data_IF_099114942201
#
_entry.id   IF_099114942201
#
_cell.length_a   1.000
_cell.length_b   1.000
_cell.length_c   1.000
_cell.angle_alpha   90.00
_cell.angle_beta   90.00
_cell.angle_gamma   90.00
#
_symmetry.space_group_name_H-M   'P 1'
#
loop_
_entity.id
_entity.type
_entity.pdbx_description
1 polymer ?
#
# COMPACT_ATOMS: atom_id res chain seq x y z
N UNK A 1 -19.27 15.64 -1.73
CA UNK A 1 -19.29 15.12 0.24
C UNK A 1 -17.92 15.35 0.97
N UNK A 2 -17.72 16.33 1.83
CA UNK A 2 -16.82 16.84 2.12
C UNK A 2 -16.27 16.23 3.58
N UNK A 3 -14.99 15.39 3.63
CA UNK A 3 -14.94 14.54 4.51
C UNK A 3 -14.80 16.01 5.86
N UNK A 4 -15.66 16.59 6.56
CA UNK A 4 -15.55 16.95 7.40
C UNK A 4 -14.97 16.84 8.95
N UNK A 5 -14.56 15.29 9.09
CA UNK A 5 -13.80 14.78 10.33
C UNK A 5 -12.87 13.74 9.64
N UNK A 6 -12.20 14.01 10.93
CA UNK A 6 -10.90 13.60 10.86
C UNK A 6 -11.25 11.69 10.95
N UNK A 7 -11.69 11.58 12.06
CA UNK A 7 -12.22 10.39 12.49
C UNK A 7 -12.99 9.34 11.00
N UNK A 8 -13.46 9.96 10.28
CA UNK A 8 -13.95 9.04 9.03
C UNK A 8 -13.09 8.83 8.06
N UNK A 9 -11.99 9.01 8.44
CA UNK A 9 -11.26 8.21 8.00
C UNK A 9 -10.81 7.09 8.48
N UNK A 10 -11.19 6.82 9.30
CA UNK A 10 -10.97 5.49 10.35
C UNK A 10 -12.67 4.49 10.15
N UNK A 11 -13.08 5.40 9.15
CA UNK A 11 -14.61 4.63 8.72
C UNK A 11 -14.11 4.23 6.91
N UNK A 12 -12.74 3.99 7.00
CA UNK A 12 -12.02 3.01 5.67
C UNK A 12 -12.53 2.22 5.72
N UNK A 13 -13.26 1.56 4.67
CA UNK A 13 -13.46 -0.02 4.77
C UNK A 13 -12.62 -1.28 4.90
N UNK A 14 -11.00 -0.55 4.61
CA UNK A 14 -10.08 -1.02 5.46
C UNK A 14 -9.39 -0.34 6.04
N UNK A 15 -8.40 -1.47 7.05
CA UNK A 15 -7.70 -1.20 8.46
C UNK A 15 -6.40 -0.88 7.89
N UNK A 16 -6.46 0.68 7.98
CA UNK A 16 -4.54 0.50 7.98
C UNK A 16 -4.15 -0.01 9.47
N UNK A 17 -2.20 -0.70 8.61
CA UNK A 17 -1.84 -1.67 9.24
C UNK A 17 -1.09 -1.05 10.51
N UNK A 18 -1.51 -1.37 11.84
CA UNK A 18 -1.07 -0.90 13.27
C UNK A 18 0.97 -1.37 12.93
N UNK A 19 1.83 -0.26 13.00
CA UNK A 19 3.24 -0.59 12.81
C UNK A 19 3.84 -0.56 14.24
N UNK A 20 3.12 -0.28 15.48
CA UNK A 20 3.92 -1.05 17.11
C UNK A 20 4.28 -2.32 16.64
N UNK A 21 5.43 -2.64 17.13
CA UNK A 21 6.18 -3.87 16.93
C UNK A 21 6.65 -4.67 18.41
N UNK A 22 5.98 -5.38 18.57
CA UNK A 22 5.97 -6.15 19.65
C UNK A 22 7.15 -7.25 19.82
N UNK A 23 7.54 -7.75 18.57
CA UNK A 23 8.48 -9.05 18.58
C UNK A 23 9.55 -8.81 17.44
N UNK A 24 10.82 -9.30 17.55
CA UNK A 24 11.97 -9.56 17.07
C UNK A 24 11.43 -10.91 15.79
N UNK A 25 10.03 -10.86 15.73
CA UNK A 25 10.23 -12.61 15.14
C UNK A 25 10.82 -12.64 13.38
N UNK A 26 11.59 -13.78 13.03
CA UNK A 26 11.62 -14.06 11.54
C UNK A 26 10.41 -13.33 11.03
N UNK A 27 10.50 -12.95 9.57
CA UNK A 27 8.98 -12.56 9.22
C UNK A 27 9.52 -12.76 7.58
N UNK A 28 8.06 -13.72 6.62
CA UNK A 28 9.03 -13.28 5.51
C UNK A 28 9.03 -12.46 4.38
N UNK A 29 9.80 -12.32 3.54
CA UNK A 29 10.26 -11.45 2.73
C UNK A 29 9.20 -10.95 1.36
N UNK A 30 8.64 -9.94 1.24
CA UNK A 30 7.81 -9.85 0.31
C UNK A 30 8.38 -8.29 -0.49
N UNK A 31 8.45 -8.32 -2.00
CA UNK A 31 8.67 -7.81 -2.82
C UNK A 31 7.23 -6.75 -3.37
N UNK A 32 7.47 -6.12 -4.32
CA UNK A 32 6.66 -5.54 -5.27
C UNK A 32 6.48 -6.43 -6.19
N UNK A 33 5.32 -6.78 -6.65
CA UNK A 33 5.09 -7.20 -8.29
C UNK A 33 5.71 -6.22 -9.36
N UNK A 34 6.02 -6.79 -10.09
CA UNK A 34 6.11 -5.65 -11.76
C UNK A 34 5.28 -4.57 -11.94
N UNK A 35 3.94 -5.13 -11.82
CA UNK A 35 2.85 -4.21 -12.01
C UNK A 35 2.55 -2.74 -11.24
N UNK A 36 2.88 -3.17 -9.89
CA UNK A 36 2.94 -2.28 -8.78
C UNK A 36 4.39 -1.39 -8.89
N UNK A 37 5.60 -1.79 -8.98
CA UNK A 37 6.80 -1.35 -9.51
C UNK A 37 6.90 -0.38 -10.55
N UNK A 38 6.35 -0.67 -11.45
CA UNK A 38 6.15 -0.17 -12.80
C UNK A 38 5.27 1.45 -12.84
N UNK A 39 4.36 1.08 -12.11
CA UNK A 39 3.43 2.56 -11.25
C UNK A 39 4.42 3.32 -10.39
N UNK A 40 5.25 3.03 -9.40
CA UNK A 40 5.72 3.46 -8.59
C UNK A 40 6.97 3.85 -9.22
N UNK A 41 7.67 3.61 -10.68
CA UNK A 41 8.17 3.91 -11.52
C UNK A 41 8.37 5.33 -12.22
N UNK A 42 6.99 5.23 -12.44
CA UNK A 42 6.20 5.95 -13.08
C UNK A 42 5.70 7.64 -12.69
N UNK A 43 5.71 7.03 -11.29
CA UNK A 43 5.18 8.23 -10.46
C UNK A 43 6.33 8.82 -9.60
N UNK A 44 7.45 8.14 -9.41
CA UNK A 44 8.36 8.85 -7.98
C UNK A 44 9.49 9.16 -9.00
N UNK A 45 10.07 10.18 -8.33
CA UNK A 45 11.44 10.83 -8.76
C UNK A 45 12.38 9.54 -8.20
N UNK A 46 13.35 9.09 -9.55
CA UNK A 46 13.97 7.90 -9.13
C UNK A 46 15.16 8.11 -7.91
N UNK A 47 15.54 8.95 -7.41
CA UNK A 47 16.24 9.36 -6.64
C UNK A 47 15.59 9.16 -5.41
N UNK A 48 14.81 9.34 -4.97
CA UNK A 48 13.83 8.46 -3.54
C UNK A 48 13.27 7.40 -3.93
N UNK A 49 12.91 6.66 -4.88
CA UNK A 49 12.29 5.32 -5.24
C UNK A 49 12.57 4.16 -4.53
N UNK A 50 13.95 3.77 -4.37
CA UNK A 50 14.61 2.73 -3.77
C UNK A 50 14.35 2.91 -2.02
N UNK A 51 14.38 4.03 -1.25
CA UNK A 51 13.89 4.60 0.00
C UNK A 51 12.36 4.33 0.24
N UNK A 52 11.76 4.50 -0.19
CA UNK A 52 9.97 4.53 -0.81
C UNK A 52 9.60 3.24 -0.67
N UNK A 53 10.22 2.21 -1.98
CA UNK A 53 10.33 1.17 -2.15
C UNK A 53 10.79 -0.11 -0.81
N UNK A 54 11.97 0.20 -0.28
CA UNK A 54 12.13 -0.79 0.40
C UNK A 54 11.61 -0.35 1.82
N UNK A 55 11.01 0.94 2.04
CA UNK A 55 10.44 1.35 3.17
C UNK A 55 8.76 0.49 2.92
N UNK A 56 8.66 0.53 2.06
CA UNK A 56 7.09 -0.21 1.78
C UNK A 56 7.11 -1.37 1.90
N UNK A 57 8.06 -2.25 1.03
CA UNK A 57 8.05 -3.57 1.38
C UNK A 57 8.64 -4.36 2.53
N UNK A 58 9.32 -3.38 3.46
CA UNK A 58 9.72 -4.14 4.72
C UNK A 58 8.19 -4.02 5.67
N UNK A 59 7.51 -2.46 5.45
CA UNK A 59 6.21 -2.72 5.99
C UNK A 59 5.54 -4.22 5.66
N UNK A 60 4.93 -4.30 4.43
CA UNK A 60 4.10 -5.05 4.01
C UNK A 60 4.83 -6.26 4.31
N UNK A 61 6.05 -6.93 4.26
CA UNK A 61 6.62 -8.33 4.83
C UNK A 61 6.44 -8.45 6.23
N UNK A 62 6.51 -7.43 7.13
CA UNK A 62 5.87 -7.24 8.50
C UNK A 62 4.68 -8.08 9.00
N UNK A 63 3.94 -7.74 7.71
CA UNK A 63 2.23 -7.63 8.45
C UNK A 63 1.60 -8.56 7.42
N UNK A 64 2.04 -8.88 6.33
CA UNK A 64 1.55 -9.78 5.14
C UNK A 64 1.14 -10.91 5.77
N UNK A 65 1.48 -11.54 7.04
CA UNK A 65 1.29 -13.16 7.28
C UNK A 65 -0.16 -12.91 8.06
N UNK A 66 -0.44 -11.57 9.02
CA UNK A 66 -1.38 -11.25 9.72
C UNK A 66 -2.34 -10.88 9.28
N UNK A 67 -2.41 -10.49 7.67
CA UNK A 67 -3.42 -9.76 6.87
C UNK A 67 -4.25 -11.25 6.17
N UNK A 68 -3.80 -11.94 5.87
CA UNK A 68 -4.38 -13.52 5.53
C UNK A 68 -5.52 -13.73 6.22
N UNK A 69 -4.98 -13.43 7.87
CA UNK A 69 -6.24 -14.41 9.07
C UNK A 69 -7.15 -12.59 9.54
N UNK A 70 -6.36 -11.45 8.60
CA UNK A 70 -7.70 -10.55 9.44
C UNK A 70 -8.51 -10.53 8.45
N UNK A 71 -8.13 -10.34 6.84
CA UNK A 71 -9.11 -10.52 5.86
C UNK A 71 -10.18 -11.59 5.88
N UNK A 72 -9.99 -13.20 6.16
CA UNK A 72 -10.62 -13.89 6.13
C UNK A 72 -11.61 -13.41 7.37
N UNK A 73 -11.51 -13.40 8.53
CA UNK A 73 -12.45 -13.21 9.23
C UNK A 73 -12.72 -11.44 9.44
N UNK A 74 -12.87 -10.53 8.87
CA UNK A 74 -13.50 -9.31 8.98
C UNK A 74 -14.05 -9.11 7.18
N UNK A 75 -13.85 -9.60 6.55
CA UNK A 75 -14.38 -9.13 4.82
C UNK A 75 -14.71 -7.85 4.38
N UNK A 76 -13.20 -7.42 5.02
CA UNK A 76 -12.61 -6.06 4.91
C UNK A 76 -11.50 -5.75 4.06
N UNK A 77 -11.54 -5.03 2.99
CA UNK A 77 -9.68 -5.15 2.17
C UNK A 77 -8.85 -4.46 3.34
N UNK A 78 -7.77 -4.55 3.10
CA UNK A 78 -6.45 -4.22 3.98
C UNK A 78 -5.85 -3.55 3.55
N UNK A 79 -4.72 -2.51 3.60
CA UNK A 79 -4.21 -1.41 3.21
C UNK A 79 -2.88 -1.35 3.88
N UNK A 80 -2.15 -0.64 3.54
CA UNK A 80 -0.42 -0.04 4.32
C UNK A 80 -0.85 1.41 2.86
N UNK A 81 -0.72 2.00 5.01
CA UNK A 81 -0.70 3.64 4.12
C UNK A 81 0.98 4.14 4.45
N UNK A 82 1.44 5.03 4.00
CA UNK A 82 2.40 6.06 4.02
C UNK A 82 2.60 6.71 3.10
N UNK A 83 3.09 8.22 4.22
CA UNK A 83 3.03 9.40 3.68
C UNK A 83 4.37 9.87 3.23
N UNK A 84 4.48 10.22 1.82
CA UNK A 84 5.93 11.35 1.96
C UNK A 84 5.45 12.33 1.20
N UNK A 85 7.10 13.39 1.18
CA UNK A 85 6.44 14.79 0.69
C UNK A 85 6.47 14.68 -0.44
N UNK A 86 5.58 15.56 -1.32
CA UNK A 86 5.00 15.98 -2.25
C UNK A 86 5.83 16.44 -3.72
N UNK A 87 6.82 16.64 -3.51
CA UNK A 87 8.05 17.21 -4.52
C UNK A 87 8.70 15.66 -4.58
N UNK A 88 8.83 14.33 -4.31
CA UNK A 88 9.15 13.18 -4.54
C UNK A 88 8.44 12.63 -6.07
N UNK A 89 7.14 13.33 -6.07
CA UNK A 89 6.56 12.98 -7.00
C UNK A 89 7.12 13.80 -8.59
N UNK A 90 7.16 12.97 -9.51
CA UNK A 90 7.59 13.31 -11.02
C UNK A 90 6.46 15.01 -11.42
N UNK A 91 6.91 15.66 -12.14
CA UNK A 91 6.27 16.32 -12.63
C UNK A 91 5.11 16.25 -13.57
N UNK A 92 3.87 16.34 -13.00
CA UNK A 92 2.98 15.61 -14.21
C UNK A 92 2.15 14.59 -13.30
N UNK A 93 2.90 14.01 -12.66
CA UNK A 93 1.85 13.05 -11.88
C UNK A 93 1.23 13.23 -10.79
N UNK A 94 0.75 14.37 -10.11
CA UNK A 94 0.26 15.22 -9.39
C UNK A 94 -1.39 14.73 -10.12
N UNK A 95 -1.46 14.56 -11.27
CA UNK A 95 -3.04 14.52 -12.21
C UNK A 95 -3.36 12.69 -11.91
N UNK A 96 -2.79 11.64 -11.51
CA UNK A 96 -2.89 10.40 -10.91
C UNK A 96 -3.33 10.37 -9.90
N UNK A 97 -3.43 11.94 -8.57
CA UNK A 97 -3.74 11.76 -7.43
C UNK A 97 -5.11 11.26 -7.96
N UNK A 98 -5.76 10.21 -7.32
CA UNK A 98 -7.07 9.45 -6.94
C UNK A 98 -7.71 9.84 -5.91
N UNK A 99 -9.00 10.48 -5.75
CA UNK A 99 -9.02 10.70 -4.57
C UNK A 99 -9.92 9.63 -3.27
N UNK A 100 -9.76 9.76 -1.90
CA UNK A 100 -10.21 8.71 -1.11
C UNK A 100 -11.72 8.14 -1.52
N UNK A 101 -12.52 8.40 -1.94
CA UNK A 101 -14.08 7.93 -2.25
C UNK A 101 -13.73 7.02 -3.33
N UNK A 102 -13.06 7.85 -4.91
CA UNK A 102 -12.79 6.58 -6.06
C UNK A 102 -12.15 5.36 -5.19
N UNK A 103 -10.86 5.66 -4.92
CA UNK A 103 -10.72 4.44 -4.52
C UNK A 103 -11.33 3.24 -3.93
N UNK A 104 -12.11 3.60 -2.43
CA UNK A 104 -13.01 2.69 -2.00
C UNK A 104 -14.31 2.58 -2.93
N UNK A 105 -14.54 3.15 -4.03
CA UNK A 105 -15.69 2.21 -4.80
C UNK A 105 -14.77 1.64 -5.56
N UNK A 106 -13.50 1.43 -6.33
CA UNK A 106 -12.43 0.59 -6.97
C UNK A 106 -12.50 -0.56 -6.24
N UNK A 107 -12.41 -0.36 -4.55
CA UNK A 107 -11.98 -1.71 -3.67
C UNK A 107 -13.35 -2.63 -3.67
N UNK A 108 -14.40 -1.76 -3.87
CA UNK A 108 -16.07 -2.36 -3.40
C UNK A 108 -16.37 -3.49 -4.65
N UNK A 109 -15.75 -3.31 -5.44
CA UNK A 109 -16.10 -4.29 -6.98
C UNK A 109 -14.77 -4.16 -7.89
N UNK A 110 -13.59 -4.87 -7.06
CA UNK A 110 -12.21 -4.74 -8.16
C UNK A 110 -12.50 -5.23 -9.74
N UNK A 111 -12.62 -4.51 -10.53
CA UNK A 111 -13.40 -5.07 -11.91
C UNK A 111 -11.46 -5.16 -12.90
N UNK A 112 -11.15 -6.25 -12.93
CA UNK A 112 -9.98 -6.52 -13.28
C UNK A 112 -9.69 -6.08 -14.82
N UNK A 113 -8.64 -4.95 -14.64
CA UNK A 113 -8.01 -4.46 -15.70
C UNK A 113 -7.00 -5.11 -16.56
N UNK A 114 -7.33 -5.84 -17.73
CA UNK A 114 -6.36 -6.64 -18.55
C UNK A 114 -6.13 -8.08 -17.70
N UNK A 115 -7.17 -8.22 -16.93
CA UNK A 115 -6.79 -10.18 -16.20
C UNK A 115 -5.78 -9.36 -14.65
N UNK A 116 -5.60 -8.23 -14.44
CA UNK A 116 -5.07 -7.87 -13.55
C UNK A 116 -6.33 -7.28 -12.45
N UNK A 117 -5.87 -7.78 -11.06
CA UNK A 117 -6.85 -6.92 -10.26
C UNK A 117 -6.08 -5.46 -9.90
N UNK A 118 -7.63 -4.22 -10.46
CA UNK A 118 -6.82 -2.70 -10.09
C UNK A 118 -6.33 -3.06 -8.20
N UNK A 119 -5.91 -4.33 -7.60
CA UNK A 119 -5.82 -3.50 -6.43
C UNK A 119 -4.06 -4.00 -6.10
N UNK A 120 -3.65 -4.69 -7.27
CA UNK A 120 -2.25 -5.38 -8.01
C UNK A 120 -1.94 -3.72 -8.21
N UNK A 121 -2.22 -3.04 -8.39
CA UNK A 121 -1.86 -0.87 -8.40
C UNK A 121 -1.38 -0.40 -7.08
N UNK A 122 -0.95 0.41 -6.99
CA UNK A 122 -0.92 1.26 -5.84
C UNK A 122 -1.47 2.37 -6.48
N UNK A 123 -2.21 3.51 -4.97
CA UNK A 123 -3.36 4.04 -5.29
C UNK A 123 -2.24 5.37 -4.76
N UNK A 124 -2.08 6.39 -5.67
CA UNK A 124 -1.45 7.69 -4.49
C UNK A 124 -3.09 8.88 -4.80
N UNK A 125 -2.95 9.38 -3.26
CA UNK A 125 -3.79 10.15 -3.33
C UNK A 125 -3.43 11.37 -2.12
N UNK A 126 -4.13 12.72 -2.16
CA UNK A 126 -3.74 13.62 -1.27
C UNK A 126 -3.40 13.18 0.17
N UNK A 127 -2.78 14.03 1.15
CA UNK A 127 -2.42 13.48 2.38
C UNK A 127 -3.62 13.13 2.79
N UNK A 128 -4.14 12.02 3.79
CA UNK A 128 -4.62 11.25 4.45
C UNK A 128 -4.99 12.69 5.96
N UNK A 129 -3.46 12.86 6.07
CA UNK A 129 -3.74 13.26 7.84
C UNK A 129 -4.13 14.90 7.51
N UNK A 130 -4.70 15.38 5.66
CA UNK A 130 -4.61 17.12 5.19
C UNK A 130 -3.20 17.95 5.47
N UNK A 131 -1.71 17.12 5.17
CA UNK A 131 -0.58 18.03 5.02
C UNK A 131 -0.29 18.11 3.57
N UNK A 132 -0.66 19.48 3.24
CA UNK A 132 -1.36 19.83 1.51
C UNK A 132 0.78 19.58 0.98
N UNK A 133 1.83 19.23 2.12
CA UNK A 133 3.37 19.20 1.55
C UNK A 133 3.39 17.99 1.14
N UNK A 134 2.77 17.14 1.57
CA UNK A 134 2.61 15.32 1.13
C UNK A 134 1.18 14.70 0.39
N UNK A 135 1.82 13.69 0.16
CA UNK A 135 0.81 12.47 -0.76
C UNK A 135 1.18 11.49 -0.02
N UNK A 136 -0.02 10.44 -0.06
CA UNK A 136 -0.58 9.61 0.53
C UNK A 136 -0.25 8.36 -0.45
N UNK A 137 0.53 6.91 0.11
CA UNK A 137 0.46 5.98 -1.16
C UNK A 137 -0.36 5.02 -0.01
N UNK A 138 -1.53 4.17 -0.83
CA UNK A 138 -2.64 3.11 -0.49
C UNK A 138 -2.09 1.89 -1.14
N UNK A 139 -1.34 0.94 -0.45
CA UNK A 139 -0.92 -0.24 -0.92
C UNK A 139 -1.97 -1.48 -0.17
N UNK A 140 -2.51 -2.85 -1.50
CA UNK A 140 -2.80 -3.31 -1.06
C UNK A 140 -1.99 -4.69 -0.78
N UNK A 141 -2.37 -5.51 0.04
CA UNK A 141 -1.49 -7.21 -0.12
C UNK A 141 -0.97 -7.75 -1.50
N UNK A 142 -2.04 -7.65 -2.49
CA UNK A 142 -2.53 -8.11 -3.95
C UNK A 142 -0.95 -6.93 -4.81
N UNK A 143 -0.27 -5.96 -4.41
CA UNK A 143 0.65 -5.41 -5.09
C UNK A 143 2.14 -6.11 -4.46
N UNK A 144 1.47 -7.13 -3.63
CA UNK A 144 3.26 -7.81 -2.70
C UNK A 144 3.37 -9.64 -3.57
N UNK A 145 4.56 -9.67 -3.79
CA UNK A 145 4.39 -10.86 -3.89
C UNK A 145 6.06 -11.57 -3.27
N UNK A 146 5.63 -13.02 -2.66
CA UNK A 146 6.59 -13.54 -1.94
C UNK A 146 8.08 -13.56 -2.64
N UNK A 147 9.26 -12.93 -1.97
CA UNK A 147 10.40 -12.45 -2.61
C UNK A 147 11.35 -14.14 -3.25
N UNK A 148 11.43 -14.51 -4.03
CA UNK A 148 11.93 -16.01 -4.63
C UNK A 148 13.42 -16.49 -3.97
N UNK A 149 14.22 -14.37 -3.56
CA UNK A 149 15.52 -14.50 -3.12
C UNK A 149 15.72 -15.20 -1.61
N UNK A 150 14.47 -14.99 -0.49
CA UNK A 150 14.11 -14.89 0.85
C UNK A 150 13.45 -16.57 0.95
N UNK A 151 13.04 -17.22 0.46
CA UNK A 151 12.65 -18.02 0.90
C UNK A 151 12.51 -18.27 2.17
N UNK A 152 11.03 -18.53 2.86
CA UNK A 152 10.95 -18.61 4.16
C UNK A 152 11.89 -19.56 4.58
N UNK A 153 12.70 -19.11 5.67
CA UNK A 153 13.44 -20.26 6.84
C UNK A 153 12.58 -21.45 6.82
N UNK A 154 13.02 -22.28 5.85
CA UNK A 154 12.90 -23.60 6.42
C UNK A 154 13.55 -24.28 7.57
N UNK A 155 12.74 -24.75 8.63
CA UNK A 155 13.05 -25.14 9.46
C UNK A 155 14.97 -25.78 9.47
N UNK A 156 15.57 -24.87 10.12
CA UNK A 156 16.70 -25.70 10.26
C UNK A 156 15.97 -26.60 11.76
N UNK A 157 15.52 -27.94 11.07
CA UNK A 157 15.55 -29.14 12.42
C UNK A 157 16.51 -29.70 11.85
#
# INVERSE_FOLDING_TARGET
MTIDNPDDFCSFKGKDIDFEDEKYDPFPVYRFKPVAMNMLKHCIVPSRLDNLVANLEYIGSRKMANVEELELAESTLSFFTNEFPRYWLKKGSEALLTSVPEILVSMQDPKPVGGESPLSIPFLTESIRGDEGKVAILVAPQCFEKNPDFPDKQMLN
#
